data_IF_605773042449
#
_entry.id   IF_605773042449
#
_cell.length_a   1.000
_cell.length_b   1.000
_cell.length_c   1.000
_cell.angle_alpha   90.00
_cell.angle_beta   90.00
_cell.angle_gamma   90.00
#
_symmetry.space_group_name_H-M   'P 1'
#
loop_
_entity.id
_entity.type
_entity.pdbx_description
1 polymer ?
#
# COMPACT_ATOMS: atom_id res chain seq x y z
N UNK A 1 12.25 24.40 -13.39
CA UNK A 1 12.32 25.79 -13.83
C UNK A 1 12.71 25.99 -12.02
N UNK A 2 12.38 25.51 -11.05
CA UNK A 2 12.95 25.50 -9.63
C UNK A 2 13.56 24.45 -8.57
N UNK A 3 13.82 22.96 -9.83
CA UNK A 3 14.22 21.70 -9.17
C UNK A 3 13.38 21.10 -8.48
N UNK A 4 12.31 21.85 -7.40
CA UNK A 4 11.34 21.16 -6.94
C UNK A 4 9.62 21.55 -6.99
N UNK A 5 9.12 20.74 -7.29
CA UNK A 5 7.36 20.75 -7.78
C UNK A 5 6.55 20.21 -6.57
N UNK A 6 5.43 20.66 -6.16
CA UNK A 6 4.14 20.19 -4.85
C UNK A 6 3.21 20.29 -5.97
N UNK A 7 2.23 18.47 -5.62
CA UNK A 7 1.22 18.50 -6.42
C UNK A 7 0.06 17.74 -5.56
N UNK A 8 -1.56 18.88 -5.51
CA UNK A 8 -2.32 17.90 -4.42
C UNK A 8 -3.10 17.64 -5.90
N UNK A 9 -3.52 16.52 -5.02
CA UNK A 9 -4.91 15.67 -6.12
C UNK A 9 -6.24 15.72 -4.57
N UNK A 10 -7.09 15.97 -5.17
CA UNK A 10 -8.38 15.42 -4.09
C UNK A 10 -9.31 15.12 -4.80
N UNK A 11 -10.66 14.42 -4.04
CA UNK A 11 -11.39 13.90 -4.89
C UNK A 11 -11.42 12.75 -5.95
N UNK A 12 -10.21 12.21 -5.65
CA UNK A 12 -9.79 11.14 -6.99
C UNK A 12 -10.92 9.85 -6.36
N UNK A 13 -10.89 8.83 -7.81
CA UNK A 13 -11.09 7.59 -7.07
C UNK A 13 -10.03 6.83 -6.88
N UNK A 14 -10.21 5.74 -6.39
CA UNK A 14 -8.24 4.71 -5.87
C UNK A 14 -7.56 4.89 -6.57
N UNK A 15 -6.08 5.19 -6.49
CA UNK A 15 -4.93 5.63 -6.97
C UNK A 15 -3.84 4.87 -7.34
N UNK A 16 -4.60 3.06 -7.35
CA UNK A 16 -3.86 2.00 -7.83
C UNK A 16 -2.65 1.86 -6.36
N UNK A 17 -1.20 1.44 -7.09
CA UNK A 17 -0.32 1.02 -6.23
C UNK A 17 0.34 2.38 -6.22
N UNK A 18 0.73 3.00 -5.14
CA UNK A 18 1.16 3.82 -5.11
C UNK A 18 2.73 4.23 -5.73
N UNK A 19 2.99 2.85 -5.70
CA UNK A 19 4.92 2.66 -6.14
C UNK A 19 4.84 3.75 -7.52
N UNK A 20 3.72 3.13 -7.96
CA UNK A 20 3.56 3.38 -9.82
C UNK A 20 4.22 4.53 -9.59
N UNK A 21 3.59 5.96 -9.36
CA UNK A 21 4.22 7.18 -9.25
C UNK A 21 5.21 7.28 -8.79
N UNK A 22 5.49 6.64 -7.99
CA UNK A 22 7.33 7.43 -7.50
C UNK A 22 8.18 6.19 -9.05
N UNK A 23 7.77 5.24 -8.98
CA UNK A 23 8.48 4.83 -10.63
C UNK A 23 8.70 5.58 -11.62
N UNK A 24 7.63 5.97 -12.38
CA UNK A 24 7.86 7.28 -12.93
C UNK A 24 8.09 8.16 -13.01
N UNK A 25 8.39 8.73 -11.62
CA UNK A 25 9.27 10.19 -11.43
C UNK A 25 10.29 9.54 -11.57
N UNK A 26 11.02 8.49 -10.93
CA UNK A 26 12.09 8.24 -10.58
C UNK A 26 12.88 7.40 -12.29
N UNK A 27 12.13 7.29 -13.40
CA UNK A 27 12.23 6.79 -14.93
C UNK A 27 12.65 8.40 -15.38
N UNK A 28 12.15 9.71 -14.56
CA UNK A 28 12.69 11.04 -15.15
C UNK A 28 13.88 11.38 -14.62
N UNK A 29 14.50 10.85 -13.46
CA UNK A 29 15.76 10.99 -12.35
C UNK A 29 14.91 11.84 -11.56
N UNK A 30 13.98 12.09 -10.95
CA UNK A 30 13.07 12.65 -10.38
C UNK A 30 13.19 11.78 -8.97
N UNK A 31 13.48 12.24 -7.27
CA UNK A 31 13.25 12.15 -6.28
C UNK A 31 11.37 12.48 -5.94
N UNK A 32 10.38 11.32 -5.66
CA UNK A 32 9.41 11.67 -5.48
C UNK A 32 8.54 11.36 -3.91
N UNK A 33 8.07 12.10 -3.23
CA UNK A 33 7.66 11.86 -2.02
C UNK A 33 5.59 11.62 -2.64
N UNK A 34 5.06 10.78 -2.09
CA UNK A 34 3.41 10.57 -2.20
C UNK A 34 2.76 10.30 -0.73
N UNK A 35 1.84 11.31 -0.50
CA UNK A 35 1.41 11.18 0.99
C UNK A 35 -0.53 11.36 0.61
N UNK A 36 -0.79 9.97 1.00
CA UNK A 36 -2.29 9.74 0.45
C UNK A 36 -3.09 9.54 1.65
N UNK A 37 -3.99 10.10 1.52
CA UNK A 37 -5.49 10.11 2.63
C UNK A 37 -7.00 9.28 1.89
N UNK A 38 -7.00 8.64 2.78
CA UNK A 38 -8.71 7.74 1.92
C UNK A 38 -9.86 8.30 2.84
N UNK A 39 -10.51 9.54 2.59
CA UNK A 39 -11.67 9.94 2.70
C UNK A 39 -12.79 8.60 2.92
N UNK A 40 -13.50 8.51 3.78
CA UNK A 40 -14.24 7.74 4.17
C UNK A 40 -13.96 6.32 4.36
N UNK A 41 -12.55 5.91 4.43
CA UNK A 41 -12.37 4.12 4.88
C UNK A 41 -11.70 4.76 5.91
N UNK A 42 -12.68 3.84 7.21
CA UNK A 42 -12.09 4.09 8.87
C UNK A 42 -11.61 2.16 8.95
N UNK A 43 -10.27 2.41 8.65
CA UNK A 43 -9.75 0.78 9.32
C UNK A 43 -8.95 0.72 10.43
N UNK A 44 -8.27 1.87 10.71
CA UNK A 44 -6.89 1.69 11.18
C UNK A 44 -7.33 2.31 12.58
N UNK A 45 -7.22 2.17 13.65
CA UNK A 45 -7.06 2.20 15.16
C UNK A 45 -5.67 2.91 15.52
N UNK A 46 -6.06 4.52 16.24
CA UNK A 46 -4.92 5.66 16.43
C UNK A 46 -4.22 4.31 17.66
N UNK A 47 -3.05 4.68 17.80
CA UNK A 47 -2.20 4.08 18.86
C UNK A 47 -2.61 4.37 20.34
N UNK A 48 -2.65 2.97 21.05
CA UNK A 48 -3.46 3.38 22.59
C UNK A 48 -4.66 3.57 22.40
N UNK A 49 -5.41 3.50 20.81
CA UNK A 49 -6.70 3.46 21.09
C UNK A 49 -7.59 1.73 20.34
N UNK A 50 -8.86 0.93 20.47
CA UNK A 50 -9.23 0.36 20.14
C UNK A 50 -10.61 0.50 18.87
N UNK A 51 -10.91 1.54 18.65
CA UNK A 51 -11.43 2.19 17.79
C UNK A 51 -10.92 2.74 16.26
N UNK A 52 -11.68 2.61 15.27
CA UNK A 52 -10.77 3.20 13.69
C UNK A 52 -11.33 4.97 13.79
N UNK A 53 -10.37 5.35 13.67
CA UNK A 53 -9.91 6.62 13.19
C UNK A 53 -9.35 6.65 12.23
N UNK A 54 -8.47 6.20 11.55
CA UNK A 54 -7.88 6.34 10.14
C UNK A 54 -8.18 5.20 9.06
N UNK A 55 -7.31 5.39 8.17
CA UNK A 55 -7.36 4.45 7.00
C UNK A 55 -6.05 4.03 6.82
N UNK A 56 -5.77 2.70 5.87
CA UNK A 56 -4.46 2.50 5.52
C UNK A 56 -3.14 3.24 4.80
N UNK A 57 -3.46 4.63 4.88
CA UNK A 57 -2.84 5.95 3.92
C UNK A 57 -2.17 5.39 3.78
N UNK A 58 -1.37 5.13 2.84
CA UNK A 58 -0.08 4.78 1.78
C UNK A 58 0.47 6.20 1.75
N UNK A 59 2.03 5.42 1.88
CA UNK A 59 3.75 6.31 1.57
C UNK A 59 3.95 5.80 0.59
N UNK A 60 4.49 6.54 -0.63
CA UNK A 60 5.47 6.38 -1.23
C UNK A 60 6.31 6.94 -1.67
N UNK A 61 8.36 6.47 -1.38
CA UNK A 61 9.30 7.35 -2.23
C UNK A 61 10.02 6.80 -3.10
N UNK A 62 9.98 7.64 -4.01
CA UNK A 62 11.09 7.15 -4.69
C UNK A 62 12.21 7.90 -4.97
N UNK A 63 13.23 6.85 -5.34
CA UNK A 63 15.13 7.59 -5.76
C UNK A 63 15.23 6.54 -6.80
N UNK A 64 15.08 7.93 -7.71
CA UNK A 64 16.03 7.32 -9.31
C UNK A 64 17.44 6.67 -8.94
N UNK A 65 18.08 5.58 -9.63
CA UNK A 65 19.50 5.29 -9.41
C UNK A 65 19.58 5.15 -11.09
N UNK A 66 20.58 5.91 -11.23
CA UNK A 66 20.98 6.24 -12.80
C UNK A 66 22.25 4.52 -13.16
N UNK A 67 21.48 3.78 -14.12
CA UNK A 67 21.67 2.75 -14.75
C UNK A 67 21.44 1.38 -13.88
N UNK A 68 20.99 2.00 -12.71
CA UNK A 68 20.28 0.28 -11.96
C UNK A 68 19.10 0.91 -11.53
N UNK A 69 18.25 -0.24 -10.90
CA UNK A 69 17.00 -0.49 -10.74
C UNK A 69 16.64 0.77 -9.77
N UNK A 70 15.49 1.43 -9.60
CA UNK A 70 15.28 2.46 -8.55
C UNK A 70 15.09 1.96 -7.01
N UNK A 71 15.08 2.84 -6.00
CA UNK A 71 14.81 2.45 -5.21
C UNK A 71 13.01 3.04 -4.52
N UNK A 72 12.57 2.27 -4.37
CA UNK A 72 11.09 2.46 -4.61
C UNK A 72 10.69 2.01 -2.97
N UNK A 73 10.46 2.78 -1.96
CA UNK A 73 9.33 2.75 -0.85
C UNK A 73 7.87 2.75 -1.15
N UNK A 74 6.87 1.53 -1.12
CA UNK A 74 5.53 1.53 -1.13
C UNK A 74 5.39 0.88 -0.11
N UNK A 75 4.75 1.47 1.09
CA UNK A 75 3.88 0.98 2.04
C UNK A 75 3.02 1.58 2.65
N UNK A 76 1.87 0.85 2.72
CA UNK A 76 0.67 1.31 3.84
C UNK A 76 0.93 1.66 5.05
N UNK A 77 0.33 2.31 6.14
CA UNK A 77 1.17 2.76 7.25
C UNK A 77 0.26 2.28 8.22
N UNK A 78 -0.69 1.15 7.95
CA UNK A 78 -0.89 0.16 8.53
C UNK A 78 -0.58 -0.87 8.69
N UNK A 79 -0.59 -2.38 9.51
CA UNK A 79 0.34 -3.36 10.06
C UNK A 79 0.34 -4.01 8.68
N UNK A 80 -0.86 -3.97 8.34
CA UNK A 80 -0.90 -4.76 7.17
C UNK A 80 -2.46 -3.98 6.10
N UNK A 81 -2.17 -3.79 4.95
CA UNK A 81 -3.61 -3.55 4.04
C UNK A 81 -4.47 -4.61 4.37
N UNK A 82 -5.84 -4.12 3.90
CA UNK A 82 -6.65 -4.69 4.05
C UNK A 82 -6.96 -6.04 3.62
N UNK A 83 -6.82 -6.04 1.98
CA UNK A 83 -6.52 -7.27 1.29
C UNK A 83 -5.75 -8.17 1.86
N UNK A 84 -4.60 -8.23 2.71
CA UNK A 84 -4.35 -8.78 3.24
C UNK A 84 -4.80 -9.82 4.26
N UNK A 85 -6.09 -9.13 5.20
CA UNK A 85 -7.11 -9.33 6.36
C UNK A 85 -7.70 -10.09 5.54
N UNK A 86 -8.59 -9.97 4.25
CA UNK A 86 -9.36 -10.50 3.45
C UNK A 86 -8.88 -11.75 2.93
N UNK A 87 -7.44 -12.09 2.45
CA UNK A 87 -6.65 -13.32 1.98
C UNK A 87 -6.91 -14.22 3.06
N UNK A 88 -6.45 -13.66 4.74
CA UNK A 88 -6.12 -14.47 5.68
C UNK A 88 -7.41 -14.81 6.11
N UNK A 89 -8.91 -14.00 5.93
CA UNK A 89 -10.04 -14.28 6.02
C UNK A 89 -10.53 -15.34 5.52
N UNK A 90 -10.43 -15.44 4.26
CA UNK A 90 -10.41 -16.94 3.21
C UNK A 90 -9.34 -18.01 3.77
N UNK A 91 -8.79 -17.83 4.29
CA UNK A 91 -7.94 -19.67 4.71
C UNK A 91 -6.52 -19.25 3.83
N UNK A 92 -6.33 -18.06 3.29
CA UNK A 92 -5.24 -18.04 3.19
C UNK A 92 -4.20 -17.77 4.11
N UNK A 93 -3.05 -17.45 3.89
CA UNK A 93 -1.96 -16.55 4.84
C UNK A 93 -2.36 -16.17 6.35
N UNK A 94 -1.97 -16.42 7.38
CA UNK A 94 -2.16 -15.79 8.44
C UNK A 94 -2.01 -14.67 8.79
N UNK A 95 -2.17 -13.75 9.32
CA UNK A 95 -1.74 -12.37 9.73
C UNK A 95 -0.90 -12.27 10.62
N UNK A 96 0.03 -11.53 10.80
CA UNK A 96 1.13 -11.10 11.93
C UNK A 96 -0.15 -11.32 13.48
N UNK A 97 0.95 -11.65 14.43
CA UNK A 97 0.43 -11.57 15.17
C UNK A 97 0.42 -9.77 15.94
N UNK A 98 -0.43 -8.88 16.13
CA UNK A 98 -0.56 -7.49 16.52
C UNK A 98 -1.03 -6.65 15.46
N UNK A 99 -1.64 -7.97 14.19
CA UNK A 99 -1.75 -6.91 13.39
C UNK A 99 -3.37 -6.19 13.17
N UNK A 100 -4.16 -6.27 14.24
CA UNK A 100 -5.18 -6.01 14.72
C UNK A 100 -5.74 -5.56 16.07
N UNK A 101 -6.88 -5.29 16.72
CA UNK A 101 -7.12 -5.06 17.58
C UNK A 101 -8.36 -5.30 17.81
N UNK A 102 -8.50 -5.60 18.57
CA UNK A 102 -9.89 -6.25 19.35
C UNK A 102 -10.58 -5.06 20.08
N UNK A 103 -11.72 -5.17 20.05
CA UNK A 103 -13.24 -3.99 20.83
C UNK A 103 -11.94 -3.79 22.16
N UNK A 104 -12.09 -4.40 22.92
CA UNK A 104 -10.94 -4.45 24.38
C UNK A 104 -10.13 -3.55 24.79
N UNK A 105 -9.32 -3.34 23.10
CA UNK A 105 -8.28 -2.87 23.18
C UNK A 105 -7.10 -4.20 23.10
N UNK A 106 -7.09 -5.63 22.98
CA UNK A 106 -6.00 -6.39 22.79
C UNK A 106 -5.80 -6.51 21.55
N UNK A 107 -4.35 -7.06 21.13
CA UNK A 107 -3.93 -7.26 19.58
C UNK A 107 -4.23 -8.27 19.56
N UNK A 108 -4.57 -8.52 18.34
CA UNK A 108 -4.81 -9.92 17.73
C UNK A 108 -4.23 -10.20 16.13
N UNK A 109 -4.39 -11.37 15.48
CA UNK A 109 -4.48 -11.53 14.29
C UNK A 109 -5.78 -12.38 14.13
N UNK A 110 -6.62 -12.47 15.32
CA UNK A 110 -7.97 -12.74 14.76
C UNK A 110 -8.60 -11.92 13.53
N UNK A 111 -9.03 -12.76 12.52
CA UNK A 111 -9.73 -11.61 11.05
C UNK A 111 -11.20 -11.46 11.95
N UNK A 112 -11.71 -11.85 12.76
CA UNK A 112 -12.85 -11.83 13.07
C UNK A 112 -13.14 -10.32 14.24
N UNK A 113 -12.00 -9.96 14.38
CA UNK A 113 -11.78 -8.31 14.98
C UNK A 113 -12.19 -7.32 14.03
N UNK A 114 -11.80 -7.62 12.42
CA UNK A 114 -12.18 -6.91 11.32
C UNK A 114 -13.43 -6.87 11.02
N UNK A 115 -13.74 -8.08 10.94
CA UNK A 115 -15.40 -8.51 9.70
C UNK A 115 -16.35 -9.16 10.70
N UNK A 116 -15.51 -9.23 11.66
CA UNK A 116 -17.12 -9.91 12.77
C UNK A 116 -17.19 -11.28 12.29
N UNK A 117 -18.13 -12.37 12.92
CA UNK A 117 -18.77 -13.23 12.42
C UNK A 117 -19.09 -13.31 10.92
N UNK A 118 -18.54 -14.11 10.19
CA UNK A 118 -19.12 -14.52 8.82
C UNK A 118 -19.43 -15.55 8.62
N UNK A 119 -20.70 -15.86 8.17
CA UNK A 119 -21.15 -17.41 7.40
C UNK A 119 -21.08 -17.50 6.06
N UNK A 120 -21.00 -19.06 5.91
CA UNK A 120 -20.51 -19.12 5.09
C UNK A 120 -20.44 -18.33 3.42
N UNK A 121 -21.87 -18.19 2.95
CA UNK A 121 -22.01 -17.54 1.91
C UNK A 121 -22.03 -15.55 1.77
N UNK A 122 -21.29 -15.46 3.08
CA UNK A 122 -21.20 -13.98 3.31
C UNK A 122 -20.17 -13.09 2.97
N UNK A 123 -20.44 -12.29 2.00
CA UNK A 123 -19.27 -11.11 1.40
C UNK A 123 -18.52 -10.74 2.79
N UNK A 124 -17.57 -10.87 3.12
CA UNK A 124 -16.41 -10.05 3.99
C UNK A 124 -16.37 -8.55 3.78
N UNK A 125 -17.17 -8.42 4.95
CA UNK A 125 -17.03 -6.39 4.99
C UNK A 125 -16.61 -5.78 6.14
N UNK A 126 -15.10 -5.26 5.81
CA UNK A 126 -14.54 -4.81 6.96
C UNK A 126 -15.12 -3.80 8.05
N UNK A 127 -16.55 -3.59 7.90
CA UNK A 127 -16.70 -2.56 8.50
C UNK A 127 -17.85 -3.19 9.78
N UNK A 128 -17.96 -4.21 9.40
CA UNK A 128 -18.74 -4.89 10.13
C UNK A 128 -18.09 -5.59 11.71
N UNK A 129 -16.81 -5.64 11.77
CA UNK A 129 -15.96 -5.92 12.91
C UNK A 129 -16.01 -4.82 13.51
N UNK A 130 -15.54 -5.46 15.20
CA UNK A 130 -16.09 -4.23 16.26
C UNK A 130 -14.49 -4.12 16.32
N UNK A 131 -13.43 -4.49 16.12
CA UNK A 131 -12.10 -3.81 16.12
C UNK A 131 -11.41 -3.05 14.83
N UNK A 132 -10.74 -2.98 14.60
CA UNK A 132 -9.51 -2.45 14.16
C UNK A 132 -8.05 -3.02 13.56
N UNK A 133 -7.48 -2.28 12.22
CA UNK A 133 -5.86 -2.44 11.84
C UNK A 133 -5.20 -1.84 12.64
N UNK A 134 -4.00 -2.45 13.23
CA UNK A 134 -3.12 -1.51 14.05
C UNK A 134 -2.01 -0.18 12.90
N UNK A 135 -1.82 0.40 13.35
CA UNK A 135 -0.99 1.03 12.72
C UNK A 135 0.44 0.43 12.61
N UNK A 136 1.63 0.34 11.63
CA UNK A 136 2.60 -0.16 11.71
C UNK A 136 4.38 0.78 12.67
N UNK A 137 4.34 -0.16 13.32
CA UNK A 137 5.50 0.50 14.43
C UNK A 137 5.25 1.19 15.44
N UNK A 138 4.08 0.83 15.95
CA UNK A 138 3.39 1.66 17.58
C UNK A 138 2.85 2.87 17.06
N UNK A 139 3.79 3.66 17.93
CA UNK A 139 3.15 5.20 18.25
C UNK A 139 4.02 5.89 16.94
N UNK A 140 4.88 5.55 16.27
CA UNK A 140 5.97 5.92 15.45
C UNK A 140 5.26 5.54 14.30
N UNK A 141 4.60 4.31 13.88
CA UNK A 141 4.11 4.53 12.42
C UNK A 141 2.56 5.17 12.29
N UNK A 142 1.59 4.95 13.62
CA UNK A 142 0.95 5.91 13.64
C UNK A 142 0.70 7.89 13.27
N UNK A 143 1.88 8.04 13.76
CA UNK A 143 2.57 9.42 13.89
C UNK A 143 2.33 9.87 12.50
N UNK A 144 2.91 8.77 11.36
CA UNK A 144 3.23 8.96 9.91
C UNK A 144 1.74 8.48 9.58
N UNK A 145 1.02 7.71 10.01
CA UNK A 145 -0.27 7.61 9.82
C UNK A 145 -1.33 8.87 9.46
N UNK A 146 -1.24 9.35 10.76
CA UNK A 146 -1.89 10.59 11.53
C UNK A 146 -1.31 11.71 10.16
N UNK A 147 -0.20 11.58 10.06
CA UNK A 147 0.55 12.91 8.67
C UNK A 147 -0.19 12.46 7.47
N UNK A 148 -0.55 11.60 7.12
CA UNK A 148 -0.92 11.18 5.77
C UNK A 148 -2.51 12.07 5.53
N UNK A 149 -2.86 11.40 7.00
CA UNK A 149 -4.31 12.63 6.80
C UNK A 149 -4.23 14.12 6.24
N UNK A 150 -3.36 14.75 7.26
CA UNK A 150 -2.90 16.15 7.48
C UNK A 150 -2.71 16.07 6.06
N UNK A 151 -1.65 16.01 5.45
CA UNK A 151 -0.97 16.11 3.96
C UNK A 151 -1.81 15.88 2.87
N UNK A 152 -1.95 14.68 3.03
CA UNK A 152 -2.76 14.15 1.93
C UNK A 152 -4.28 14.83 1.77
N UNK A 153 -4.78 14.74 3.20
CA UNK A 153 -6.40 14.75 3.50
C UNK A 153 -6.35 16.26 3.25
N UNK A 154 -6.44 17.03 4.58
CA UNK A 154 -6.43 18.02 4.84
C UNK A 154 -5.47 19.85 3.95
N UNK A 155 -4.39 19.44 3.41
CA UNK A 155 -3.70 20.18 2.79
C UNK A 155 -3.66 20.14 1.60
N UNK A 156 -4.75 18.91 0.79
CA UNK A 156 -5.21 19.18 -1.00
C UNK A 156 -6.38 19.85 -0.67
N UNK A 157 -7.50 19.61 0.86
CA UNK A 157 -8.50 19.82 0.74
C UNK A 157 -9.36 18.78 0.04
N UNK A 158 -9.29 17.69 0.42
CA UNK A 158 -9.95 15.84 0.30
C UNK A 158 -10.54 15.61 1.44
N UNK A 159 -10.88 16.35 2.69
CA UNK A 159 -11.01 16.27 3.99
C UNK A 159 -10.23 15.00 4.58
N UNK A 160 -10.41 15.13 5.34
CA UNK A 160 -9.97 14.24 6.23
C UNK A 160 -10.49 12.72 7.12
N UNK A 161 -10.09 11.70 7.57
CA UNK A 161 -10.78 9.97 7.26
C UNK A 161 -11.75 10.44 8.22
N UNK A 162 -13.34 10.45 8.24
CA UNK A 162 -14.09 10.02 9.40
C UNK A 162 -14.55 11.51 9.93
N UNK A 163 -14.27 12.56 9.17
CA UNK A 163 -14.53 13.89 9.39
C UNK A 163 -14.70 14.45 7.95
N UNK A 164 -15.57 13.63 7.24
CA UNK A 164 -15.96 14.91 5.93
C UNK A 164 -17.67 15.47 5.90
N UNK A 165 -16.90 16.50 5.23
CA UNK A 165 -17.88 17.46 5.02
C UNK A 165 -18.77 17.18 3.42
N UNK A 166 -18.33 16.37 2.78
CA UNK A 166 -19.08 16.18 1.40
C UNK A 166 -20.24 14.57 1.51
N UNK A 167 -21.39 14.69 1.64
CA UNK A 167 -22.10 13.56 1.90
C UNK A 167 -22.09 13.23 0.27
N UNK A 168 -21.89 13.81 -0.63
CA UNK A 168 -22.26 12.62 -2.10
C UNK A 168 -21.27 12.20 -2.29
N UNK A 169 -19.66 12.27 -1.84
CA UNK A 169 -18.76 11.55 -2.29
C UNK A 169 -17.97 10.93 -0.76
N UNK A 170 -18.65 10.40 -0.17
CA UNK A 170 -18.14 9.61 0.55
C UNK A 170 -16.90 8.81 0.79
N UNK A 171 -16.77 8.65 -0.30
CA UNK A 171 -15.10 7.73 -0.64
C UNK A 171 -14.33 8.51 -1.74
N UNK A 172 -13.15 9.27 -1.39
CA UNK A 172 -12.30 9.89 -2.06
C UNK A 172 -10.86 9.46 -1.42
N UNK A 173 -9.85 9.12 -2.70
CA UNK A 173 -8.61 9.88 -2.20
C UNK A 173 -8.20 11.43 -2.44
N UNK A 174 -7.43 11.68 -1.59
CA UNK A 174 -6.43 12.96 -2.18
C UNK A 174 -4.78 12.34 -1.57
N UNK A 175 -4.19 13.33 -2.30
CA UNK A 175 -3.07 12.71 -2.71
C UNK A 175 -2.22 13.95 -2.51
N UNK A 176 -0.94 14.34 -1.91
CA UNK A 176 0.39 15.19 -1.52
C UNK A 176 1.20 14.34 -2.20
N UNK A 177 1.91 15.13 -3.86
CA UNK A 177 2.98 14.75 -3.98
C UNK A 177 4.14 15.71 -4.44
N UNK A 178 4.70 15.65 -3.69
CA UNK A 178 6.64 16.24 -4.07
C UNK A 178 7.75 15.68 -4.97
N UNK A 179 7.80 16.19 -5.81
CA UNK A 179 9.23 16.15 -6.82
C UNK A 179 10.37 17.28 -6.75
N UNK A 180 11.24 16.11 -6.73
CA UNK A 180 12.33 16.87 -6.34
C UNK A 180 13.70 16.48 -7.45
N UNK A 181 13.90 17.45 -8.64
CA UNK A 181 14.71 17.45 -10.12
C UNK A 181 16.38 17.11 -9.26
N UNK A 182 16.95 16.13 -9.39
CA UNK A 182 18.52 15.51 -8.81
C UNK A 182 19.05 16.52 -8.79
N UNK A 183 19.20 16.47 -10.27
CA UNK A 183 20.42 17.64 -11.07
C UNK A 183 20.24 18.98 -10.50
N UNK A 184 18.80 19.58 -10.12
CA UNK A 184 19.33 20.85 -9.57
C UNK A 184 19.84 20.99 -7.93
N UNK A 185 20.15 20.11 -7.35
CA UNK A 185 20.27 19.90 -6.04
C UNK A 185 21.68 19.30 -5.98
N UNK A 186 22.39 18.41 -6.61
CA UNK A 186 23.55 17.86 -6.85
C UNK A 186 23.74 17.09 -8.26
N UNK A 187 25.10 16.67 -8.54
CA UNK A 187 25.91 16.12 -9.63
C UNK A 187 25.07 14.75 -9.76
N UNK A 188 24.11 14.77 -10.80
CA UNK A 188 23.50 12.74 -10.69
C UNK A 188 24.65 11.78 -10.56
N UNK A 189 25.88 11.82 -10.97
CA UNK A 189 26.74 11.03 -11.00
C UNK A 189 27.04 10.50 -9.39
N UNK A 190 27.80 11.66 -8.33
CA UNK A 190 27.95 11.67 -7.34
C UNK A 190 26.41 11.12 -6.67
N UNK A 191 25.22 11.59 -6.71
CA UNK A 191 24.41 11.04 -5.85
C UNK A 191 23.89 9.36 -6.55
N UNK A 192 23.91 9.27 -7.61
CA UNK A 192 23.67 7.22 -7.76
C UNK A 192 24.91 7.13 -7.37
N UNK A 193 25.93 7.34 -6.65
CA UNK A 193 27.39 6.50 -6.19
C UNK A 193 26.62 6.31 -5.28
N UNK A 194 26.88 7.71 -4.17
CA UNK A 194 26.17 7.16 -2.75
C UNK A 194 25.12 6.78 -2.35
N UNK A 195 23.96 6.56 -3.74
CA UNK A 195 23.06 5.64 -3.35
C UNK A 195 23.27 4.40 -2.83
N UNK A 196 24.04 4.19 -4.00
CA UNK A 196 24.46 2.39 -4.69
C UNK A 196 25.51 2.21 -3.43
N UNK A 197 26.46 2.91 -3.11
CA UNK A 197 27.51 2.39 -2.17
C UNK A 197 26.80 2.19 -0.75
N UNK A 198 25.45 3.23 -0.22
CA UNK A 198 24.76 3.02 1.02
C UNK A 198 23.93 1.45 0.60
N UNK A 199 22.96 1.30 -0.80
CA UNK A 199 22.76 0.09 -0.61
C UNK A 199 23.29 -1.15 -0.72
N UNK A 200 24.46 -1.20 -1.36
CA UNK A 200 25.74 -2.30 -1.28
C UNK A 200 25.87 -2.43 0.23
N UNK A 201 26.53 -1.35 0.79
CA UNK A 201 26.77 -1.35 2.49
C UNK A 201 25.58 -2.04 3.31
N UNK A 202 24.30 -1.75 3.09
CA UNK A 202 23.21 -2.12 3.60
C UNK A 202 22.80 -3.38 3.30
N UNK A 203 23.23 -3.98 2.42
CA UNK A 203 22.65 -5.72 1.74
C UNK A 203 24.21 -6.28 2.10
N UNK A 204 25.64 -5.91 2.56
CA UNK A 204 26.27 -6.80 3.05
C UNK A 204 26.20 -7.12 4.66
N UNK A 205 25.53 -6.48 5.64
CA UNK A 205 24.91 -6.80 6.93
C UNK A 205 24.60 -8.39 6.40
N UNK A 206 25.17 -9.15 7.67
CA UNK A 206 25.00 -10.36 8.18
C UNK A 206 23.17 -10.25 8.15
N UNK A 207 22.78 -11.65 7.83
CA UNK A 207 21.27 -11.57 7.97
C UNK A 207 20.93 -12.15 9.15
N UNK A 208 19.83 -11.99 9.56
CA UNK A 208 19.30 -12.18 11.22
C UNK A 208 18.77 -13.48 11.20
N UNK A 209 19.10 -14.56 12.27
CA UNK A 209 18.41 -15.73 12.25
C UNK A 209 17.10 -16.10 11.52
N UNK A 210 17.56 -17.28 10.28
CA UNK A 210 15.99 -17.43 9.55
C UNK A 210 15.61 -16.51 8.17
N UNK A 211 16.46 -15.37 8.24
CA UNK A 211 16.61 -14.23 6.85
C UNK A 211 17.56 -14.76 6.20
N UNK A 212 17.13 -15.44 4.67
CA UNK A 212 17.82 -15.58 3.58
C UNK A 212 18.61 -14.42 3.29
N UNK A 213 18.55 -12.95 3.06
CA UNK A 213 19.88 -11.85 2.99
C UNK A 213 18.96 -10.89 3.54
N UNK A 214 19.32 -9.92 3.52
CA UNK A 214 19.15 -8.73 4.17
C UNK A 214 18.37 -7.59 2.66
N UNK A 215 17.00 -7.18 2.67
CA UNK A 215 17.03 -5.92 1.64
C UNK A 215 17.00 -5.12 1.71
N UNK A 216 16.76 -4.06 1.02
CA UNK A 216 16.69 -2.30 0.70
C UNK A 216 14.73 -2.45 -0.08
N UNK A 217 14.33 -1.25 0.56
CA UNK A 217 12.79 -0.84 -0.04
C UNK A 217 12.92 -0.99 -1.32
N UNK A 218 12.25 -2.24 -2.40
CA UNK A 218 11.66 -2.44 -3.39
C UNK A 218 12.30 -3.83 -3.83
N UNK A 219 13.22 -4.32 -3.16
CA UNK A 219 13.95 -5.49 -3.28
C UNK A 219 12.85 -6.76 -3.78
N UNK A 220 12.05 -6.60 -2.82
CA UNK A 220 10.80 -7.42 -2.40
C UNK A 220 9.93 -7.50 -3.65
N UNK A 221 9.41 -6.31 -3.77
CA UNK A 221 8.59 -6.44 -5.04
C UNK A 221 9.23 -6.87 -6.60
N UNK A 222 10.48 -6.38 -6.77
CA UNK A 222 11.05 -6.41 -7.55
C UNK A 222 11.36 -8.36 -7.75
N UNK A 223 12.25 -8.94 -7.12
CA UNK A 223 11.81 -10.58 -6.82
C UNK A 223 10.24 -11.10 -6.92
N UNK A 224 9.52 -10.19 -6.54
CA UNK A 224 7.95 -11.29 -6.77
C UNK A 224 7.75 -10.59 -8.24
N UNK A 225 7.94 -9.58 -8.96
CA UNK A 225 7.42 -9.41 -10.11
C UNK A 225 8.48 -10.08 -11.26
N UNK A 226 9.65 -10.25 -11.14
CA UNK A 226 10.52 -11.11 -11.69
C UNK A 226 10.26 -12.60 -11.53
N UNK A 227 10.05 -13.17 -10.41
CA UNK A 227 9.03 -14.57 -10.58
C UNK A 227 7.61 -14.95 -11.06
N UNK A 228 6.77 -13.68 -11.08
CA UNK A 228 5.38 -13.93 -11.52
C UNK A 228 5.60 -13.58 -12.90
N UNK A 229 6.47 -12.39 -13.82
CA UNK A 229 6.57 -12.34 -14.86
C UNK A 229 7.37 -13.95 -15.68
N UNK A 230 7.95 -14.65 -15.11
CA UNK A 230 8.74 -15.91 -15.52
C UNK A 230 7.50 -16.60 -15.30
N UNK A 231 7.07 -17.33 -14.60
CA UNK A 231 6.17 -18.53 -13.81
C UNK A 231 4.54 -18.18 -13.40
N UNK A 232 4.14 -16.50 -14.06
CA UNK A 232 2.71 -16.64 -13.56
C UNK A 232 2.18 -16.16 -12.45
N UNK A 233 0.93 -15.68 -12.46
CA UNK A 233 0.47 -14.90 -11.61
C UNK A 233 -0.32 -15.95 -11.09
N UNK A 234 0.28 -16.57 -9.52
CA UNK A 234 -0.82 -17.11 -8.60
C UNK A 234 -2.49 -16.52 -8.18
N UNK A 235 -3.45 -17.21 -9.11
CA UNK A 235 -4.70 -16.82 -8.77
C UNK A 235 -5.55 -17.51 -8.00
N UNK A 236 -6.04 -17.26 -7.23
CA UNK A 236 -7.53 -18.39 -6.32
C UNK A 236 -8.27 -18.89 -7.17
N UNK A 237 -8.60 -20.13 -7.27
CA UNK A 237 -9.77 -20.33 -8.12
C UNK A 237 -10.79 -19.59 -8.29
N UNK A 238 -11.61 -19.11 -6.64
CA UNK A 238 -12.67 -18.32 -6.41
C UNK A 238 -12.34 -16.70 -7.13
N UNK A 239 -11.56 -16.47 -7.12
CA UNK A 239 -11.14 -15.31 -7.96
C UNK A 239 -11.17 -15.00 -9.20
N UNK A 240 -10.86 -15.99 -9.96
CA UNK A 240 -10.72 -16.61 -11.47
C UNK A 240 -12.08 -17.24 -11.77
N UNK A 241 -13.12 -17.87 -10.93
CA UNK A 241 -14.38 -18.24 -11.42
C UNK A 241 -15.16 -16.82 -11.07
N UNK A 242 -15.15 -15.96 -10.45
CA UNK A 242 -15.60 -14.36 -10.60
C UNK A 242 -15.49 -13.60 -11.33
N UNK A 243 -14.26 -13.51 -12.13
CA UNK A 243 -13.21 -12.92 -13.15
C UNK A 243 -14.38 -12.83 -14.65
N UNK A 244 -14.26 -14.75 -14.51
CA UNK A 244 -15.25 -14.94 -15.49
C UNK A 244 -16.37 -14.21 -15.71
N UNK A 245 -17.20 -14.89 -14.13
CA UNK A 245 -18.54 -14.55 -14.00
C UNK A 245 -18.57 -13.28 -14.20
N UNK A 246 -17.95 -11.91 -13.88
CA UNK A 246 -18.27 -10.61 -14.40
C UNK A 246 -17.95 -10.81 -15.73
N UNK A 247 -16.80 -11.18 -16.44
CA UNK A 247 -16.90 -10.60 -17.91
C UNK A 247 -18.10 -11.37 -18.76
N UNK A 248 -18.79 -12.50 -18.24
CA UNK A 248 -20.17 -12.97 -18.70
C UNK A 248 -21.05 -11.47 -18.86
N UNK A 249 -20.88 -11.74 -17.60
CA UNK A 249 -22.19 -9.94 -17.80
C UNK A 249 -22.01 -9.17 -18.04
N UNK A 250 -20.75 -8.55 -18.40
CA UNK A 250 -20.69 -7.66 -19.27
C UNK A 250 -20.53 -7.68 -20.54
N UNK A 251 -20.34 -8.90 -21.02
CA UNK A 251 -19.95 -9.31 -22.09
C UNK A 251 -18.42 -8.93 -22.77
N UNK A 252 -18.08 -9.68 -22.42
CA UNK A 252 -16.57 -9.56 -23.01
C UNK A 252 -16.24 -10.96 -23.69
N UNK A 253 -15.99 -10.54 -25.40
CA UNK A 253 -15.74 -11.30 -26.17
C UNK A 253 -14.77 -12.35 -26.20
N UNK A 254 -13.91 -12.59 -25.06
CA UNK A 254 -12.62 -12.64 -25.15
C UNK A 254 -12.42 -14.00 -23.97
N UNK A 255 -13.92 -14.12 -23.63
CA UNK A 255 -14.09 -15.28 -21.73
C UNK A 255 -13.11 -16.88 -22.37
N UNK A 256 -12.92 -17.52 -23.85
CA UNK A 256 -12.77 -18.02 -23.92
C UNK A 256 -11.16 -18.19 -24.08
N UNK A 257 -10.54 -17.22 -24.27
CA UNK A 257 -9.00 -16.82 -23.87
C UNK A 257 -8.63 -17.25 -22.42
N UNK A 258 -9.18 -16.91 -21.87
CA UNK A 258 -9.19 -16.68 -20.16
C UNK A 258 -8.31 -18.31 -19.83
N UNK A 259 -9.37 -19.11 -19.98
CA UNK A 259 -8.81 -20.87 -19.88
C UNK A 259 -7.25 -21.13 -20.16
N UNK A 260 -6.55 -20.48 -22.03
CA UNK A 260 -5.69 -20.48 -22.06
C UNK A 260 -4.55 -19.89 -21.63
N UNK A 261 -4.83 -18.58 -20.71
CA UNK A 261 -3.76 -18.01 -19.88
C UNK A 261 -3.50 -18.83 -18.55
N UNK A 262 -4.39 -20.04 -18.64
CA UNK A 262 -4.03 -20.71 -17.08
C UNK A 262 -2.29 -21.55 -17.37
N UNK A 263 -1.67 -21.29 -16.61
CA UNK A 263 -0.11 -22.04 -16.66
C UNK A 263 -0.68 -23.25 -15.65
N UNK A 264 -0.79 -24.44 -16.37
CA UNK A 264 -0.64 -25.82 -15.27
C UNK A 264 0.77 -26.07 -14.87
#
# INVERSE_FOLDING_TARGET
KHGVSLVGLKNCGHLGRIGDWSELAADQSIVSLHFVNVRGSLLVAPFGGSDRRGSTSPLSIGVPVKGEEHIILDMATSTVAEGKALVAQKGGKKLPIGALVDQFGNLTNDTEALYGKIGPNDVPDPDKGPGAITAFGMHKGFGINFMMEVLGGALTGNDVCGVSHDETRPFANGMLSIYIDVEKIVDINYFAREVKSYSDFVRSSPPAKGVEKVMIPGDNEKNIYKDRFNNGIPIAKEAWDLIKLTAEKINVDAIDRFDKAIIK
#
